data_IF_062659028435
#
_entry.id   IF_062659028435
#
_cell.length_a   1.000
_cell.length_b   1.000
_cell.length_c   1.000
_cell.angle_alpha   90.00
_cell.angle_beta   90.00
_cell.angle_gamma   90.00
#
_symmetry.space_group_name_H-M   'P 1'
#
loop_
_entity.id
_entity.type
_entity.pdbx_description
1 polymer ?
#
# COMPACT_ATOMS: atom_id res chain seq x y z
N UNK A 1 0.58 -19.78 14.77
CA UNK A 1 1.17 -18.74 14.67
C UNK A 1 0.70 -18.12 13.37
N UNK A 2 0.50 -17.23 13.24
CA UNK A 2 -0.35 -16.66 12.37
C UNK A 2 -0.23 -14.75 12.41
N UNK A 3 0.02 -14.33 11.21
CA UNK A 3 0.52 -12.58 11.01
C UNK A 3 -1.07 -12.14 10.63
N UNK A 4 -1.30 -11.22 11.17
CA UNK A 4 -2.44 -10.03 11.27
C UNK A 4 -2.00 -9.06 10.25
N UNK A 5 -2.73 -8.91 9.10
CA UNK A 5 -1.90 -7.64 8.24
C UNK A 5 -2.20 -6.08 8.96
N UNK A 6 -1.37 -5.51 8.77
CA UNK A 6 -1.56 -4.06 9.29
C UNK A 6 -2.68 -3.65 8.92
N UNK A 7 -3.83 -2.31 9.04
CA UNK A 7 -4.09 -1.66 8.30
C UNK A 7 -3.55 -0.40 8.26
N UNK A 8 -3.79 0.11 7.42
CA UNK A 8 -3.55 1.64 6.87
C UNK A 8 -4.32 2.14 6.42
N UNK A 9 -3.83 3.72 6.28
CA UNK A 9 -4.50 4.44 5.60
C UNK A 9 -3.76 5.52 4.42
N UNK A 10 -4.56 5.38 2.88
CA UNK A 10 -3.54 6.04 2.07
C UNK A 10 -3.69 7.40 2.43
N UNK A 11 -2.51 8.10 1.99
CA UNK A 11 -2.82 9.88 2.75
C UNK A 11 -2.85 10.63 1.76
N UNK A 12 -3.33 11.62 1.61
CA UNK A 12 -3.88 12.76 0.65
C UNK A 12 -3.61 12.83 -0.42
N UNK A 13 -2.34 12.02 -1.14
CA UNK A 13 -1.88 12.15 -2.25
C UNK A 13 -2.67 11.03 -2.95
N UNK A 14 -3.06 9.83 -2.10
CA UNK A 14 -3.52 8.61 -2.98
C UNK A 14 -2.57 7.79 -3.09
N UNK A 15 -2.42 6.85 -3.40
CA UNK A 15 -1.13 5.38 -3.80
C UNK A 15 -1.49 4.74 -5.12
N UNK A 16 0.15 4.53 -5.08
CA UNK A 16 -0.40 4.39 -7.26
C UNK A 16 0.03 2.93 -6.66
N UNK A 17 -0.75 1.78 -6.66
CA UNK A 17 -0.10 0.03 -6.55
C UNK A 17 0.59 -0.42 -8.08
N UNK A 18 2.18 -0.81 -7.98
CA UNK A 18 3.24 -0.99 -8.52
C UNK A 18 3.31 -2.95 -9.15
N UNK A 19 3.67 -3.24 -10.16
CA UNK A 19 3.67 -3.99 -10.11
C UNK A 19 5.14 -4.56 -9.17
N UNK A 20 5.99 -3.64 -9.65
CA UNK A 20 7.85 -3.96 -8.96
C UNK A 20 7.82 -3.14 -7.17
N UNK A 21 8.55 -3.31 -6.90
CA UNK A 21 8.91 -2.46 -5.36
C UNK A 21 10.07 -1.54 -6.09
N UNK A 22 10.03 -0.65 -6.91
CA UNK A 22 10.69 0.48 -7.65
C UNK A 22 10.36 1.47 -8.03
N UNK A 23 10.53 2.83 -8.39
CA UNK A 23 10.04 3.98 -9.03
C UNK A 23 9.22 3.99 -10.17
N UNK A 24 10.03 2.87 -11.56
CA UNK A 24 9.71 3.14 -12.35
C UNK A 24 9.13 1.80 -12.85
N UNK A 25 8.18 1.10 -11.45
CA UNK A 25 7.82 -0.17 -11.72
C UNK A 25 6.33 0.71 -12.32
N UNK A 26 5.85 -0.22 -13.39
CA UNK A 26 4.02 0.09 -13.89
C UNK A 26 3.04 -0.10 -12.64
N UNK A 27 2.44 1.15 -12.91
CA UNK A 27 1.64 1.21 -11.78
C UNK A 27 -0.04 0.65 -12.52
N UNK A 28 -0.23 -0.15 -11.81
CA UNK A 28 -1.74 -0.84 -12.87
C UNK A 28 -2.62 -0.65 -11.57
N UNK A 29 -3.02 0.26 -10.80
CA UNK A 29 -3.76 0.47 -9.86
C UNK A 29 -3.83 1.36 -9.21
N UNK A 30 -4.61 2.48 -8.57
CA UNK A 30 -4.36 4.14 -7.77
C UNK A 30 -6.00 4.10 -7.08
N UNK A 31 -5.26 4.38 -5.66
CA UNK A 31 -6.07 4.24 -4.43
C UNK A 31 -6.00 5.76 -4.16
N UNK A 32 -7.63 6.31 -3.70
CA UNK A 32 -7.89 7.04 -3.45
C UNK A 32 -7.29 7.72 -2.27
N UNK A 33 -7.35 9.28 -1.55
CA UNK A 33 -6.63 9.05 -0.32
C UNK A 33 -7.98 8.88 0.26
N UNK A 34 -7.68 8.27 1.59
CA UNK A 34 -8.23 7.77 2.49
C UNK A 34 -9.08 6.33 2.47
N UNK A 35 -8.04 6.03 1.69
CA UNK A 35 -8.36 4.71 1.32
C UNK A 35 -8.17 3.49 2.47
N UNK A 36 -8.71 2.54 2.82
CA UNK A 36 -7.69 1.15 3.40
C UNK A 36 -6.86 0.76 2.56
N UNK A 37 -5.88 -0.02 3.52
CA UNK A 37 -4.35 -0.27 2.60
C UNK A 37 -4.59 -1.31 4.01
N UNK A 38 -4.13 -2.98 3.32
CA UNK A 38 -4.11 -3.99 3.97
C UNK A 38 -2.29 -4.04 4.04
N UNK A 39 -1.51 -3.42 4.68
CA UNK A 39 0.14 -4.13 4.46
C UNK A 39 0.27 -5.76 4.96
N UNK A 40 0.89 -6.09 3.85
CA UNK A 40 1.53 -7.32 4.11
C UNK A 40 3.09 -7.83 4.28
N UNK A 41 3.51 -6.98 3.36
CA UNK A 41 4.92 -7.31 3.44
C UNK A 41 5.52 -5.84 3.47
N UNK A 42 7.05 -5.72 4.06
CA UNK A 42 7.78 -4.46 4.02
C UNK A 42 9.01 -4.95 3.02
N UNK A 43 9.65 -4.00 2.14
CA UNK A 43 10.88 -4.01 1.01
C UNK A 43 11.59 -2.96 1.06
N UNK A 44 11.97 -2.44 2.10
CA UNK A 44 12.81 -0.99 2.01
C UNK A 44 11.49 -0.13 2.52
N UNK A 45 11.96 0.73 1.49
CA UNK A 45 10.45 2.22 1.34
C UNK A 45 9.22 1.41 0.79
N UNK A 46 8.81 0.09 0.58
CA UNK A 46 8.20 -0.01 -0.50
C UNK A 46 7.33 -0.84 0.15
N UNK A 47 6.08 -0.61 0.25
CA UNK A 47 5.26 -1.79 0.92
C UNK A 47 4.32 -2.49 0.12
N UNK A 48 3.68 -3.77 0.54
CA UNK A 48 3.25 -5.00 -0.41
C UNK A 48 1.99 -5.25 0.48
N UNK A 49 0.97 -4.44 -0.49
CA UNK A 49 -1.09 -5.14 0.13
C UNK A 49 -1.65 -4.42 -0.62
N UNK A 50 -2.90 -4.59 -0.33
CA UNK A 50 -3.94 -4.17 -1.07
C UNK A 50 -5.19 -3.72 -0.35
N UNK A 51 -6.23 -2.73 -1.08
CA UNK A 51 -7.15 -1.91 -0.55
C UNK A 51 -8.26 -3.03 0.24
N UNK A 52 -8.47 -4.13 0.08
CA UNK A 52 -9.02 -5.15 1.00
C UNK A 52 -9.29 -6.84 0.17
N UNK A 53 -9.96 -7.70 0.90
CA UNK A 53 -9.51 -8.97 0.32
C UNK A 53 -9.59 -9.04 -0.99
N UNK A 54 -10.67 -8.36 -1.50
CA UNK A 54 -10.87 -8.27 -2.85
C UNK A 54 -10.06 -7.24 -4.00
N UNK A 55 -9.67 -6.61 -3.56
CA UNK A 55 -8.97 -5.52 -4.28
C UNK A 55 -7.30 -6.17 -4.64
N UNK A 56 -7.14 -5.66 -5.33
CA UNK A 56 -5.34 -5.88 -6.32
C UNK A 56 -4.67 -5.43 -5.28
N UNK A 57 -3.36 -6.87 -5.47
CA UNK A 57 -2.75 -6.24 -4.77
C UNK A 57 -1.20 -5.73 -5.56
N UNK A 58 -0.34 -5.19 -5.05
CA UNK A 58 0.62 -4.45 -5.55
C UNK A 58 1.75 -4.12 -4.63
N UNK A 59 2.30 -2.90 -4.78
CA UNK A 59 3.91 -2.53 -4.18
C UNK A 59 3.19 -0.83 -4.16
N UNK A 60 3.75 -0.01 -2.99
CA UNK A 60 3.48 1.14 -3.30
C UNK A 60 4.55 1.76 -2.61
N UNK A 61 4.57 2.77 -2.25
CA UNK A 61 5.59 3.53 -1.49
C UNK A 61 4.86 4.15 -0.21
N UNK A 62 5.80 3.42 1.07
CA UNK A 62 5.26 3.45 2.60
C UNK A 62 5.03 5.29 2.69
N UNK A 63 6.17 6.15 1.94
CA UNK A 63 5.52 7.56 1.99
C UNK A 63 4.28 7.98 1.45
N UNK A 64 3.23 6.74 1.01
CA UNK A 64 1.64 7.25 0.22
C UNK A 64 1.11 6.83 1.04
N UNK A 65 1.68 6.06 2.39
CA UNK A 65 0.43 6.19 3.35
C UNK A 65 0.43 6.89 4.50
N UNK A 66 -0.73 7.13 5.44
CA UNK A 66 -0.86 8.25 6.03
C UNK A 66 0.05 7.75 7.16
N UNK A 67 0.66 8.88 8.50
CA UNK A 67 1.23 7.85 9.24
C UNK A 67 0.23 6.65 10.30
N UNK A 68 0.70 5.78 10.82
CA UNK A 68 0.37 5.13 11.46
C UNK A 68 -0.32 5.37 12.62
N UNK A 69 0.97 6.48 12.93
CA UNK A 69 0.55 7.19 14.47
C UNK A 69 -0.81 8.16 14.30
N UNK A 70 -1.44 8.16 15.12
CA UNK A 70 -2.56 8.97 15.22
C UNK A 70 -2.92 9.44 16.46
#
# INVERSE_FOLDING_TARGET
>A
HYVIPHVRTVGTEGAGLRLAPRADGEIFATLPAGSRFELLDVAGEWVWGCPGPQGPTGWCRASDLASAES
#
